data_IF_496605753505
#
_entry.id   IF_496605753505
#
_cell.length_a   1.000
_cell.length_b   1.000
_cell.length_c   1.000
_cell.angle_alpha   90.00
_cell.angle_beta   90.00
_cell.angle_gamma   90.00
#
_symmetry.space_group_name_H-M   'P 1'
#
loop_
_entity.id
_entity.type
_entity.pdbx_description
1 polymer ?
#
# COMPACT_ATOMS: atom_id res chain seq x y z
N UNK A 1 11.21 0.77 -30.91
CA UNK A 1 11.59 -0.41 -29.89
C UNK A 1 12.11 0.08 -28.94
N UNK A 2 13.68 -0.40 -28.87
CA UNK A 2 14.73 0.11 -27.86
C UNK A 2 14.61 1.03 -27.14
N UNK A 3 14.35 2.44 -27.65
CA UNK A 3 14.12 4.32 -27.32
C UNK A 3 12.88 3.81 -26.63
N UNK A 4 11.97 3.22 -26.74
CA UNK A 4 10.31 3.31 -26.39
C UNK A 4 10.59 2.42 -24.99
N UNK A 5 11.57 1.19 -24.91
CA UNK A 5 11.11 0.56 -23.61
C UNK A 5 12.59 0.90 -22.54
N UNK A 6 13.14 2.18 -22.84
CA UNK A 6 14.30 3.20 -22.40
C UNK A 6 13.34 4.29 -21.79
N UNK A 7 12.35 4.80 -22.56
CA UNK A 7 11.42 5.84 -22.09
C UNK A 7 10.33 5.44 -20.90
N UNK A 8 9.61 4.45 -21.36
CA UNK A 8 9.12 3.59 -20.12
C UNK A 8 9.68 3.17 -18.72
N UNK A 9 11.12 2.62 -18.62
CA UNK A 9 11.69 2.30 -17.66
C UNK A 9 11.97 3.45 -16.76
N UNK A 10 12.60 4.84 -17.68
CA UNK A 10 12.67 6.28 -16.71
C UNK A 10 11.40 6.27 -15.95
N UNK A 11 10.65 6.57 -16.84
CA UNK A 11 9.02 6.77 -16.10
C UNK A 11 8.93 6.07 -15.06
N UNK A 12 8.57 4.86 -15.22
CA UNK A 12 9.17 3.60 -13.73
C UNK A 12 9.68 4.69 -12.77
N UNK A 13 10.88 4.28 -12.66
CA UNK A 13 11.53 4.98 -11.80
C UNK A 13 11.02 6.18 -11.35
N UNK A 14 11.10 6.99 -12.24
CA UNK A 14 10.22 8.34 -11.51
C UNK A 14 8.80 8.30 -10.94
N UNK A 15 8.39 7.28 -10.91
CA UNK A 15 7.17 7.55 -10.20
C UNK A 15 7.44 6.33 -9.19
N UNK A 16 8.11 5.99 -9.48
CA UNK A 16 8.59 4.97 -7.67
C UNK A 16 8.21 5.67 -6.55
N UNK A 17 8.06 5.17 -5.69
CA UNK A 17 7.54 5.34 -3.84
C UNK A 17 8.74 4.49 -3.32
N UNK A 18 8.99 5.43 -1.81
CA UNK A 18 9.83 4.37 -1.51
C UNK A 18 9.30 4.05 -0.11
N UNK A 19 10.12 3.35 0.63
CA UNK A 19 8.85 2.55 1.44
C UNK A 19 8.85 3.25 3.11
N UNK A 20 10.06 5.00 2.85
CA UNK A 20 9.98 5.69 3.87
C UNK A 20 9.24 6.94 3.12
N UNK A 21 8.52 6.94 2.11
CA UNK A 21 7.83 7.82 1.77
C UNK A 21 6.26 8.03 2.47
N UNK A 22 5.71 9.30 3.19
CA UNK A 22 4.97 9.69 3.93
C UNK A 22 3.28 9.51 3.06
N UNK A 23 3.44 8.86 2.02
CA UNK A 23 2.67 8.67 1.18
C UNK A 23 1.88 7.55 1.41
N UNK A 24 2.35 6.14 2.00
CA UNK A 24 2.12 5.53 2.39
C UNK A 24 1.31 5.50 3.45
N UNK A 25 0.13 4.42 3.36
CA UNK A 25 -0.71 4.68 4.71
C UNK A 25 0.12 3.70 5.80
N UNK A 26 0.01 4.86 6.95
CA UNK A 26 1.16 3.48 8.21
C UNK A 26 0.60 2.11 8.33
N UNK A 27 0.91 1.14 8.45
CA UNK A 27 0.78 -0.16 9.31
C UNK A 27 1.64 -0.34 10.13
N UNK A 28 0.36 -0.47 11.89
CA UNK A 28 1.43 -0.08 13.08
C UNK A 28 1.60 -1.92 13.17
N UNK A 29 2.68 -2.40 13.23
CA UNK A 29 3.21 -3.54 13.82
C UNK A 29 3.43 -3.42 15.37
N UNK A 30 2.33 -3.34 15.92
CA UNK A 30 2.35 -3.24 17.81
C UNK A 30 2.05 -4.84 18.09
N UNK A 31 3.17 -5.13 19.70
CA UNK A 31 2.12 -6.10 20.69
C UNK A 31 1.13 -5.90 20.78
N UNK A 32 -0.37 -6.84 20.17
CA UNK A 32 -1.74 -6.61 20.86
C UNK A 32 -3.03 -5.97 19.29
N UNK A 33 -2.38 -5.59 18.48
CA UNK A 33 -2.87 -4.39 17.43
C UNK A 33 -2.82 -4.86 16.13
N UNK A 34 -2.97 -6.18 15.73
CA UNK A 34 -3.43 -6.58 14.49
C UNK A 34 -3.94 -7.34 14.59
N UNK A 35 -5.30 -7.66 13.55
CA UNK A 35 -6.25 -8.91 13.41
C UNK A 35 -6.82 -8.59 11.80
N UNK A 36 -6.62 -9.91 11.37
CA UNK A 36 -6.35 -10.14 9.82
C UNK A 36 -6.65 -9.63 8.60
N UNK A 37 -5.08 -9.05 8.24
CA UNK A 37 -5.02 -8.58 7.41
C UNK A 37 -5.64 -9.28 6.03
N UNK A 38 -6.21 -8.53 4.94
CA UNK A 38 -7.02 -9.74 3.88
C UNK A 38 -7.10 -8.37 2.37
N UNK A 39 -7.10 -9.53 1.62
CA UNK A 39 -7.02 -8.82 0.15
C UNK A 39 -8.29 -8.70 -0.10
N UNK A 40 -9.07 -7.77 -0.62
CA UNK A 40 -10.04 -7.67 -1.59
C UNK A 40 -9.81 -6.97 -3.25
N UNK A 41 -10.46 -7.56 -4.02
CA UNK A 41 -10.27 -7.16 -5.25
C UNK A 41 -11.14 -5.63 -5.44
N UNK A 42 -9.85 -5.04 -6.32
CA UNK A 42 -10.36 -3.82 -7.07
C UNK A 42 -10.73 -3.87 -8.42
N UNK A 43 -10.56 -2.84 -8.89
CA UNK A 43 -10.51 -2.74 -10.67
C UNK A 43 -9.45 -3.36 -10.97
N UNK A 44 -9.94 -3.61 -12.86
CA UNK A 44 -8.25 -4.95 -12.88
C UNK A 44 -6.91 -4.12 -12.81
N UNK A 45 -6.01 -5.18 -11.90
CA UNK A 45 -4.65 -4.98 -11.78
C UNK A 45 -4.70 -4.56 -10.45
N UNK A 46 -5.64 -4.33 -9.32
CA UNK A 46 -5.97 -3.66 -8.31
C UNK A 46 -6.09 -4.46 -7.43
N UNK A 47 -5.53 -4.55 -6.24
CA UNK A 47 -5.57 -5.30 -5.12
C UNK A 47 -5.85 -4.05 -3.47
N UNK A 48 -7.16 -4.59 -3.07
CA UNK A 48 -7.26 -3.21 -1.52
C UNK A 48 -6.59 -4.32 -0.46
N UNK A 49 -5.97 -3.51 0.29
CA UNK A 49 -5.91 -4.06 1.58
C UNK A 49 -6.62 -3.48 2.54
N UNK A 50 -7.02 -4.37 3.43
CA UNK A 50 -7.88 -4.51 4.79
C UNK A 50 -6.96 -4.80 5.33
N UNK A 51 -7.45 -3.88 7.00
CA UNK A 51 -6.93 -4.34 7.70
C UNK A 51 -7.59 -3.58 9.04
N UNK A 52 -7.53 -4.62 10.47
CA UNK A 52 -7.98 -3.75 11.54
C UNK A 52 -7.24 -3.48 12.57
N UNK A 53 -7.31 -2.18 13.33
CA UNK A 53 -6.56 -1.83 14.11
C UNK A 53 -6.34 -0.61 15.40
N UNK A 54 -5.65 -0.70 16.40
CA UNK A 54 -6.30 0.08 17.08
C UNK A 54 -5.72 1.78 17.84
N UNK A 55 -4.81 2.03 16.58
CA UNK A 55 -3.72 3.44 16.55
C UNK A 55 -4.68 4.65 17.30
N UNK A 56 -6.44 4.37 17.36
CA UNK A 56 -7.09 5.82 18.20
C UNK A 56 -7.57 5.31 19.23
N UNK A 57 -7.27 4.04 20.01
CA UNK A 57 -7.66 4.04 21.19
C UNK A 57 -8.81 2.94 21.45
N UNK A 58 -9.76 2.81 20.20
CA UNK A 58 -10.98 1.92 19.10
C UNK A 58 -10.23 1.19 18.54
N UNK A 59 -11.10 0.07 18.29
CA UNK A 59 -10.94 -0.77 17.05
C UNK A 59 -11.62 -0.50 16.06
N UNK A 60 -10.90 -0.12 14.70
CA UNK A 60 -10.94 0.65 13.81
C UNK A 60 -11.09 -0.40 12.88
N UNK A 61 -11.47 -0.39 11.24
CA UNK A 61 -10.99 -0.74 10.20
C UNK A 61 -10.64 0.09 9.45
N UNK A 62 -9.61 -0.16 8.51
CA UNK A 62 -9.02 0.24 7.29
C UNK A 62 -8.70 -0.22 6.36
N UNK A 63 -8.64 0.78 5.06
CA UNK A 63 -8.69 0.41 3.21
C UNK A 63 -7.27 0.81 2.96
N UNK A 64 -6.43 0.21 1.98
CA UNK A 64 -5.66 1.43 1.01
C UNK A 64 -5.47 0.28 0.09
#
# INVERSE_FOLDING_TARGET
>A
MKKVVVAINIISFLLATGFDTEDGAPIRQGVHIEWYRTIAPGHQGEAIFVWSDTRYGMRNIFAH
#
